data_IF_559344061593
#
_entry.id   IF_559344061593
#
_cell.length_a   1.000
_cell.length_b   1.000
_cell.length_c   1.000
_cell.angle_alpha   90.00
_cell.angle_beta   90.00
_cell.angle_gamma   90.00
#
_symmetry.space_group_name_H-M   'P 1'
#
loop_
_entity.id
_entity.type
_entity.pdbx_description
1 polymer ?
#
# COMPACT_ATOMS: atom_id res chain seq x y z
N UNK A 1 -4.86 -16.42 57.67
CA UNK A 1 -5.21 -16.21 56.61
C UNK A 1 -5.49 -14.48 56.52
N UNK A 2 -3.91 -14.55 55.55
CA UNK A 2 -4.28 -12.34 55.22
C UNK A 2 -4.24 -12.26 54.62
N UNK A 3 -5.69 -11.95 54.28
CA UNK A 3 -6.44 -11.22 52.77
C UNK A 3 -5.42 -9.63 52.24
N UNK A 4 -4.59 -9.81 51.08
CA UNK A 4 -3.89 -8.88 50.93
C UNK A 4 -5.14 -7.94 49.57
N UNK A 5 -5.39 -7.01 50.13
CA UNK A 5 -6.28 -6.31 48.73
C UNK A 5 -5.74 -5.70 47.85
N UNK A 6 -5.26 -5.66 46.85
CA UNK A 6 -4.60 -5.12 45.76
C UNK A 6 -5.22 -4.27 45.36
N UNK A 7 -5.27 -2.73 45.45
CA UNK A 7 -6.04 -1.50 44.72
C UNK A 7 -5.44 -1.40 43.72
N UNK A 8 -6.36 -1.83 42.65
CA UNK A 8 -6.39 -1.46 41.51
C UNK A 8 -6.49 0.11 40.89
N UNK A 9 -4.93 0.97 41.32
CA UNK A 9 -5.08 2.43 40.51
C UNK A 9 -5.62 2.81 38.85
N UNK A 10 -6.44 2.27 38.77
CA UNK A 10 -7.00 3.10 37.56
C UNK A 10 -6.25 4.73 37.42
N UNK A 11 -5.08 4.61 36.64
CA UNK A 11 -4.76 5.86 35.38
C UNK A 11 -5.66 6.89 35.01
N UNK A 12 -6.03 7.30 34.86
CA UNK A 12 -7.25 8.12 34.20
C UNK A 12 -6.01 8.73 32.91
N UNK A 13 -5.97 7.82 31.75
CA UNK A 13 -5.31 8.87 30.58
C UNK A 13 -6.19 10.06 30.58
N UNK A 14 -5.55 11.01 30.85
CA UNK A 14 -5.97 12.23 30.12
C UNK A 14 -6.28 12.49 28.40
N UNK A 15 -7.48 12.41 28.23
CA UNK A 15 -7.62 12.67 26.62
C UNK A 15 -6.85 13.57 26.12
N UNK A 16 -6.13 13.74 25.30
CA UNK A 16 -5.15 14.75 24.56
C UNK A 16 -6.56 15.79 24.23
N UNK A 17 -6.45 16.79 24.42
CA UNK A 17 -7.11 17.88 24.00
C UNK A 17 -7.17 18.12 22.19
N UNK A 18 -8.57 18.05 21.95
CA UNK A 18 -8.21 17.64 20.20
C UNK A 18 -8.20 19.30 19.70
N UNK A 19 -6.50 19.09 18.78
CA UNK A 19 -6.06 20.43 18.35
C UNK A 19 -7.02 21.17 17.29
N UNK A 20 -7.08 22.10 16.91
CA UNK A 20 -7.68 23.39 16.38
C UNK A 20 -8.17 22.72 14.97
N UNK A 21 -9.17 23.02 14.14
CA UNK A 21 -10.40 22.43 12.78
C UNK A 21 -10.06 23.48 12.24
N UNK A 22 -8.82 23.72 11.00
CA UNK A 22 -9.39 24.54 10.11
C UNK A 22 -10.06 24.35 9.13
N UNK A 23 -11.29 24.83 8.72
CA UNK A 23 -12.38 24.55 7.87
C UNK A 23 -11.99 25.64 6.59
N UNK A 24 -11.85 25.37 4.98
CA UNK A 24 -11.61 25.18 4.20
C UNK A 24 -12.72 25.17 3.52
N UNK A 25 -13.20 26.48 2.54
CA UNK A 25 -14.23 26.20 1.96
C UNK A 25 -14.01 25.36 0.28
N UNK A 26 -12.78 25.56 0.07
CA UNK A 26 -12.01 25.39 -1.23
C UNK A 26 -10.67 24.16 -1.03
N UNK A 27 -10.36 23.50 -2.07
CA UNK A 27 -9.24 22.67 -1.97
C UNK A 27 -8.36 23.28 -2.40
N UNK A 28 -7.79 24.68 -3.16
CA UNK A 28 -7.26 25.05 -3.83
C UNK A 28 -5.37 25.13 -3.14
N UNK A 29 -5.09 24.85 -3.83
CA UNK A 29 -3.25 24.13 -3.47
C UNK A 29 -2.37 25.08 -2.20
N UNK A 30 -2.72 26.92 -2.58
CA UNK A 30 -2.08 27.69 -1.74
C UNK A 30 -3.38 27.39 -0.12
N UNK A 31 -4.29 27.45 -0.12
CA UNK A 31 -5.18 27.29 1.08
C UNK A 31 -4.84 26.24 1.72
N UNK A 32 -4.92 24.86 1.08
CA UNK A 32 -4.30 24.04 1.77
C UNK A 32 -2.87 23.91 2.04
N UNK A 33 -2.02 24.25 1.27
CA UNK A 33 -0.44 24.72 1.99
C UNK A 33 -0.23 25.37 3.45
N UNK A 34 -1.21 26.69 3.38
CA UNK A 34 -0.94 27.28 4.18
C UNK A 34 -1.79 27.07 5.61
N UNK A 35 -2.85 26.04 5.30
CA UNK A 35 -3.58 25.31 6.95
C UNK A 35 -3.39 24.40 7.19
N UNK A 36 -2.22 23.26 6.70
CA UNK A 36 -0.98 22.29 6.87
C UNK A 36 -0.01 22.96 7.57
N UNK A 37 0.78 23.83 7.05
CA UNK A 37 1.13 24.80 7.49
C UNK A 37 1.84 25.06 8.87
N UNK A 38 0.05 25.68 9.09
CA UNK A 38 -0.26 26.04 10.43
C UNK A 38 -0.35 25.22 11.46
N UNK A 39 -0.91 24.00 11.26
CA UNK A 39 -1.12 23.03 12.02
C UNK A 39 0.14 22.45 12.18
N UNK A 40 1.43 22.05 11.79
CA UNK A 40 3.05 21.48 11.76
C UNK A 40 2.99 21.36 13.49
N UNK A 41 2.99 22.63 14.28
CA UNK A 41 3.64 22.68 15.84
C UNK A 41 2.45 22.80 16.48
N UNK A 42 1.43 22.94 16.20
CA UNK A 42 0.23 22.60 17.10
C UNK A 42 -0.41 21.34 17.11
N UNK A 43 -0.76 20.73 16.17
CA UNK A 43 -1.77 19.65 15.83
C UNK A 43 -2.98 19.96 15.24
N UNK A 44 -3.70 19.24 14.84
CA UNK A 44 -4.93 19.52 14.50
C UNK A 44 -5.85 19.13 12.99
N UNK A 45 -6.59 19.48 12.63
CA UNK A 45 -7.25 18.74 11.55
C UNK A 45 -7.27 20.25 10.67
N UNK A 46 -6.78 19.84 9.07
CA UNK A 46 -7.57 20.67 7.75
C UNK A 46 -8.45 20.24 7.42
N UNK A 47 -10.03 20.52 7.29
CA UNK A 47 -11.05 20.36 6.48
C UNK A 47 -11.29 20.93 5.12
N UNK A 48 -11.03 19.94 4.46
CA UNK A 48 -11.32 20.59 3.28
C UNK A 48 -12.83 20.45 2.66
N UNK A 49 -13.72 21.50 2.12
CA UNK A 49 -14.74 21.61 1.45
C UNK A 49 -14.82 20.85 0.33
N UNK A 50 -16.18 20.22 -0.39
CA UNK A 50 -16.56 19.99 -1.33
C UNK A 50 -15.86 21.09 -2.81
N UNK A 51 -15.06 19.95 -3.72
CA UNK A 51 -15.06 20.99 -4.69
C UNK A 51 -13.71 20.01 -5.59
N UNK A 52 -13.17 20.41 -6.88
CA UNK A 52 -12.28 20.17 -7.81
C UNK A 52 -11.58 21.21 -8.05
N UNK A 53 -10.29 21.06 -7.65
CA UNK A 53 -9.10 21.72 -7.74
C UNK A 53 -8.05 21.43 -8.46
N UNK A 54 -7.65 22.13 -9.49
CA UNK A 54 -6.40 22.05 -10.21
C UNK A 54 -4.89 22.25 -9.75
N UNK A 55 -4.35 21.17 -9.30
CA UNK A 55 -3.34 21.97 -8.20
C UNK A 55 -2.30 22.37 -9.32
N UNK A 56 -2.18 21.73 -10.77
CA UNK A 56 -1.26 21.90 -11.38
C UNK A 56 -1.71 23.20 -12.46
N UNK A 57 -2.67 23.93 -12.02
CA UNK A 57 -3.07 24.93 -12.91
C UNK A 57 -3.40 26.03 -11.98
N UNK A 58 -3.39 26.35 -10.42
CA UNK A 58 -4.26 27.27 -9.44
C UNK A 58 -3.20 28.21 -10.13
N UNK A 59 -3.53 29.49 -9.23
CA UNK A 59 -2.90 30.89 -9.01
C UNK A 59 -1.95 30.35 -7.74
N UNK A 60 -0.38 30.55 -8.14
CA UNK A 60 0.56 30.93 -7.11
C UNK A 60 0.92 28.98 -6.78
N UNK A 61 0.29 28.42 -7.70
CA UNK A 61 1.16 26.91 -7.78
C UNK A 61 2.57 26.60 -8.45
N UNK A 62 3.41 27.56 -7.86
CA UNK A 62 4.34 27.15 -8.01
C UNK A 62 5.15 26.79 -6.67
N UNK A 63 5.91 25.58 -6.14
CA UNK A 63 5.75 24.10 -7.12
C UNK A 63 4.31 23.54 -6.67
N UNK A 64 4.17 22.91 -7.64
CA UNK A 64 2.81 22.77 -7.82
C UNK A 64 2.18 20.90 -6.78
N UNK A 65 2.79 21.26 -5.60
CA UNK A 65 2.86 20.41 -4.81
C UNK A 65 2.91 20.87 -3.46
N UNK A 66 2.84 20.23 -1.98
CA UNK A 66 2.62 20.33 -0.92
C UNK A 66 3.44 19.28 -0.39
N UNK A 67 4.89 19.97 0.61
CA UNK A 67 5.73 19.67 1.24
C UNK A 67 5.37 19.97 3.13
N UNK A 68 4.80 18.93 3.76
CA UNK A 68 4.94 18.85 5.05
C UNK A 68 6.42 18.02 6.09
N UNK A 69 6.84 18.80 7.03
CA UNK A 69 7.36 17.97 8.12
C UNK A 69 6.81 18.08 9.23
N UNK A 70 6.40 16.91 9.33
CA UNK A 70 5.62 17.12 10.63
C UNK A 70 6.94 17.29 11.58
N UNK A 71 6.36 17.90 12.94
CA UNK A 71 6.74 17.93 13.88
C UNK A 71 5.83 16.80 15.26
N UNK A 72 6.24 17.21 16.31
CA UNK A 72 5.77 16.23 17.14
C UNK A 72 4.11 16.14 17.47
N UNK A 73 3.24 16.63 16.63
CA UNK A 73 2.13 16.34 16.72
C UNK A 73 1.46 16.12 15.44
N UNK A 74 0.22 15.35 16.09
CA UNK A 74 -1.15 14.50 15.45
C UNK A 74 -1.55 15.55 14.17
N UNK A 75 -1.63 15.10 12.53
CA UNK A 75 -1.83 15.81 11.96
C UNK A 75 -2.93 15.35 11.02
N UNK A 76 -4.33 15.69 11.27
CA UNK A 76 -5.32 15.00 10.20
C UNK A 76 -5.48 15.98 8.70
N UNK A 77 -5.49 15.61 7.36
CA UNK A 77 -6.05 16.17 6.43
C UNK A 77 -7.48 15.62 5.89
N UNK A 78 -8.24 16.30 5.75
CA UNK A 78 -9.77 15.50 5.75
C UNK A 78 -10.87 16.36 4.06
N UNK A 79 -11.45 15.73 3.30
CA UNK A 79 -11.66 16.21 2.55
C UNK A 79 -13.40 15.62 2.93
N UNK A 80 -14.26 16.16 1.99
CA UNK A 80 -15.69 16.32 2.25
C UNK A 80 -16.04 14.86 1.42
N UNK A 81 -15.62 14.01 1.01
CA UNK A 81 -15.46 12.74 0.72
C UNK A 81 -14.49 12.61 -0.97
N UNK A 82 -14.18 11.04 -0.80
CA UNK A 82 -13.29 10.88 -2.40
C UNK A 82 -13.53 11.19 -3.62
N UNK A 83 -14.87 11.52 -3.92
CA UNK A 83 -15.83 11.52 -4.91
C UNK A 83 -16.52 13.31 -4.92
N UNK A 84 -15.92 14.09 -3.53
CA UNK A 84 -16.45 15.21 -3.36
C UNK A 84 -15.23 16.65 -3.52
N UNK A 85 -14.24 15.83 -2.98
CA UNK A 85 -13.10 16.73 -2.98
C UNK A 85 -12.18 16.38 -3.87
N UNK A 86 -11.84 16.90 -4.77
CA UNK A 86 -11.16 16.03 -5.82
C UNK A 86 -9.70 17.43 -6.32
N UNK A 87 -8.59 16.34 -5.89
CA UNK A 87 -6.70 17.36 -6.12
C UNK A 87 -6.85 16.57 -7.50
N UNK A 88 -6.52 17.87 -8.63
CA UNK A 88 -6.13 16.69 -9.98
C UNK A 88 -4.94 17.55 -9.98
N UNK A 89 -3.85 17.04 -11.02
CA UNK A 89 -2.68 17.16 -11.64
C UNK A 89 -2.29 17.05 -13.02
N UNK A 90 -3.37 17.95 -13.52
CA UNK A 90 -3.64 17.61 -15.14
C UNK A 90 -2.01 17.83 -16.00
N UNK A 91 -1.14 18.93 -15.17
CA UNK A 91 -0.39 19.33 -15.88
C UNK A 91 0.81 18.89 -15.15
N UNK A 92 1.01 18.34 -14.15
CA UNK A 92 2.09 18.50 -13.28
C UNK A 92 3.39 17.76 -14.09
N UNK A 93 4.32 18.23 -13.28
CA UNK A 93 6.49 17.80 -13.14
C UNK A 93 6.19 16.75 -13.33
N UNK A 94 6.82 15.91 -14.23
CA UNK A 94 7.85 15.09 -14.46
C UNK A 94 8.20 14.26 -12.66
N UNK A 95 7.74 12.80 -12.60
CA UNK A 95 8.47 12.55 -11.36
C UNK A 95 8.19 13.73 -9.63
N UNK A 96 7.24 14.08 -9.73
CA UNK A 96 6.14 14.69 -8.66
C UNK A 96 5.15 14.05 -7.73
N UNK A 97 5.22 14.41 -6.43
CA UNK A 97 4.16 14.12 -5.88
C UNK A 97 2.99 15.00 -5.14
N UNK A 98 2.02 15.20 -5.29
CA UNK A 98 0.87 16.09 -5.04
C UNK A 98 1.64 16.77 -3.79
N UNK A 99 1.06 15.47 -2.54
CA UNK A 99 1.48 15.83 -1.32
C UNK A 99 2.62 14.89 -0.61
N UNK A 100 3.83 15.78 0.03
CA UNK A 100 4.98 14.61 0.63
C UNK A 100 4.86 14.97 2.28
N UNK A 101 4.28 14.60 2.97
CA UNK A 101 4.40 14.15 4.47
C UNK A 101 5.94 13.85 5.07
N UNK A 102 6.55 14.40 5.45
CA UNK A 102 8.02 13.83 5.94
C UNK A 102 7.50 13.50 7.40
N UNK A 103 7.63 12.62 7.61
CA UNK A 103 7.94 11.89 9.21
C UNK A 103 9.14 12.55 9.79
N UNK A 104 9.34 12.32 11.25
CA UNK A 104 10.36 12.39 11.98
C UNK A 104 10.15 11.72 12.84
N UNK A 105 11.28 10.93 13.73
CA UNK A 105 11.30 9.83 14.03
C UNK A 105 10.16 9.53 15.43
N UNK A 106 9.43 10.87 15.47
CA UNK A 106 8.60 10.76 16.83
C UNK A 106 7.48 9.89 16.96
N UNK A 107 6.60 10.34 17.83
CA UNK A 107 5.01 9.84 17.69
C UNK A 107 3.76 10.44 17.05
N UNK A 108 4.50 11.78 16.60
CA UNK A 108 3.72 11.99 15.64
C UNK A 108 2.37 10.96 14.79
N UNK A 109 1.49 11.19 14.69
CA UNK A 109 0.64 10.66 13.25
C UNK A 109 0.07 11.24 12.22
N UNK A 110 0.21 10.71 10.79
CA UNK A 110 -0.54 11.59 10.00
C UNK A 110 -2.11 10.43 9.74
N UNK A 111 -3.34 11.50 9.67
CA UNK A 111 -4.51 10.99 8.92
C UNK A 111 -4.81 11.80 7.55
N UNK A 112 -5.07 10.93 6.63
CA UNK A 112 -5.55 11.35 5.47
C UNK A 112 -6.83 10.54 4.91
N UNK A 113 -8.06 11.45 4.57
CA UNK A 113 -9.05 10.76 4.62
C UNK A 113 -10.29 11.57 3.50
N UNK A 114 -10.87 10.66 2.88
CA UNK A 114 -12.20 11.54 2.51
C UNK A 114 -11.81 12.01 1.41
N UNK A 115 -10.90 12.27 0.28
CA UNK A 115 -9.98 13.19 -0.84
C UNK A 115 -9.90 12.07 -1.81
N UNK A 116 -10.51 12.27 -2.95
CA UNK A 116 -10.00 12.00 -4.29
C UNK A 116 -8.35 12.62 -5.05
N UNK A 117 -7.56 11.78 -5.53
CA UNK A 117 -6.45 12.32 -6.35
C UNK A 117 -6.43 11.80 -7.52
N UNK A 118 -6.56 12.87 -8.72
CA UNK A 118 -6.24 11.85 -10.16
C UNK A 118 -4.93 12.58 -10.72
N UNK A 119 -4.65 11.91 -11.25
CA UNK A 119 -3.30 12.39 -12.08
C UNK A 119 -3.44 12.66 -13.49
N UNK A 120 -2.35 12.40 -14.10
CA UNK A 120 -3.08 13.27 -16.07
C UNK A 120 -3.14 11.95 -16.88
N UNK A 121 -3.34 10.62 -16.29
CA UNK A 121 -3.38 9.38 -17.04
C UNK A 121 -3.35 9.98 -18.80
N UNK A 122 -3.06 10.73 -18.92
CA UNK A 122 -2.81 11.08 -20.81
C UNK A 122 -0.96 10.15 -21.00
N UNK A 123 -1.17 9.70 -22.42
CA UNK A 123 0.17 9.49 -23.11
C UNK A 123 0.83 10.04 -22.69
N UNK A 124 1.86 10.45 -21.70
CA UNK A 124 2.60 11.42 -21.51
C UNK A 124 3.85 10.54 -20.87
N UNK A 125 5.65 11.35 -21.14
CA UNK A 125 6.09 10.96 -20.20
C UNK A 125 6.46 11.08 -18.74
N UNK A 126 5.50 11.62 -18.68
CA UNK A 126 5.64 12.56 -17.04
C UNK A 126 4.92 11.92 -16.13
N UNK A 127 5.69 11.22 -15.35
CA UNK A 127 5.48 9.85 -14.20
C UNK A 127 5.08 10.68 -12.74
N UNK A 128 3.82 11.63 -12.83
CA UNK A 128 3.61 12.39 -11.37
C UNK A 128 2.79 11.17 -10.50
N UNK A 129 2.68 11.78 -9.17
CA UNK A 129 2.62 10.63 -8.42
C UNK A 129 1.88 11.48 -6.86
N UNK A 130 0.67 10.79 -6.94
CA UNK A 130 -0.40 11.43 -5.53
C UNK A 130 0.46 11.71 -4.34
N UNK A 131 0.64 10.44 -3.08
CA UNK A 131 1.09 10.60 -2.20
C UNK A 131 2.34 10.24 -1.84
N UNK A 132 3.23 10.94 -1.10
CA UNK A 132 4.83 10.05 -0.70
C UNK A 132 4.54 10.59 1.10
N UNK A 133 4.69 9.29 1.51
CA UNK A 133 5.01 9.06 3.37
C UNK A 133 6.54 8.87 3.27
N UNK A 134 7.53 9.73 3.65
CA UNK A 134 9.09 9.56 4.54
C UNK A 134 9.35 9.67 5.31
N UNK A 135 10.59 9.23 5.46
CA UNK A 135 11.36 9.17 7.09
C UNK A 135 10.53 8.71 8.01
N UNK A 136 10.38 7.62 7.63
CA UNK A 136 10.06 6.61 8.36
C UNK A 136 8.45 6.56 8.94
N UNK A 137 7.11 7.07 8.54
CA UNK A 137 5.97 7.42 9.12
C UNK A 137 5.38 5.92 9.75
N UNK A 138 5.01 6.45 11.41
CA UNK A 138 4.44 5.20 12.31
C UNK A 138 3.15 5.79 12.42
N UNK A 139 2.42 4.62 12.73
CA UNK A 139 0.74 4.84 12.99
C UNK A 139 0.31 5.80 11.91
N UNK A 140 0.14 5.81 11.26
CA UNK A 140 -0.47 6.46 9.92
C UNK A 140 -1.70 6.09 9.60
N UNK A 141 -2.86 6.49 9.32
CA UNK A 141 -3.94 6.10 8.70
C UNK A 141 -4.50 6.80 7.28
N UNK A 142 -4.48 5.98 6.02
CA UNK A 142 -5.11 6.73 5.23
C UNK A 142 -5.90 5.63 4.53
N UNK A 143 -7.55 6.34 4.70
CA UNK A 143 -8.22 6.08 4.30
C UNK A 143 -9.78 6.38 3.70
N UNK A 144 -10.92 5.44 2.71
CA UNK A 144 -11.60 6.49 2.22
C UNK A 144 -11.16 7.54 1.35
N UNK A 145 -10.29 7.11 0.66
CA UNK A 145 -9.61 7.90 -0.76
C UNK A 145 -9.63 7.21 -2.01
N UNK A 146 -10.02 7.99 -3.15
CA UNK A 146 -9.48 7.62 -4.53
C UNK A 146 -7.84 8.48 -4.90
N UNK A 147 -7.40 7.42 -5.93
CA UNK A 147 -6.56 7.45 -6.13
C UNK A 147 -6.62 6.68 -7.64
N UNK A 148 -6.55 7.65 -8.84
CA UNK A 148 -6.57 7.47 -10.48
C UNK A 148 -5.64 8.01 -11.52
N UNK A 149 -5.14 7.95 -12.12
CA UNK A 149 -4.91 8.19 -13.71
C UNK A 149 -2.98 8.74 -13.28
N UNK A 150 -2.64 7.91 -12.05
CA UNK A 150 -1.38 8.46 -11.70
C UNK A 150 -0.28 7.66 -12.51
N UNK A 151 0.82 7.76 -13.29
CA UNK A 151 1.71 7.19 -14.40
C UNK A 151 2.80 7.06 -13.57
N UNK A 152 3.29 7.39 -12.32
CA UNK A 152 3.97 6.92 -11.62
C UNK A 152 3.13 6.07 -9.66
N UNK A 153 2.71 6.52 -9.10
CA UNK A 153 2.01 5.94 -7.85
C UNK A 153 0.35 7.30 -7.35
N UNK A 154 -0.17 5.91 -7.10
CA UNK A 154 -0.80 6.69 -6.26
C UNK A 154 -0.56 6.92 -4.87
N UNK A 155 0.00 5.90 -3.86
CA UNK A 155 0.63 6.34 -2.71
C UNK A 155 1.82 5.48 -2.67
N UNK A 156 2.58 6.43 -2.59
CA UNK A 156 4.28 5.49 -1.88
C UNK A 156 4.69 5.81 -0.16
N UNK A 157 4.91 4.94 0.30
CA UNK A 157 5.38 4.91 1.16
C UNK A 157 6.50 4.59 1.28
N UNK A 158 7.45 5.32 2.29
CA UNK A 158 8.90 4.86 2.40
C UNK A 158 9.76 5.41 3.52
N UNK A 159 10.52 4.45 3.95
CA UNK A 159 10.87 4.13 5.36
C UNK A 159 11.30 2.60 6.16
N UNK A 160 12.24 2.13 6.47
CA UNK A 160 12.60 0.95 6.39
C UNK A 160 11.42 0.61 8.36
N UNK A 161 11.54 1.44 9.08
CA UNK A 161 10.09 1.23 10.26
C UNK A 161 8.66 2.03 9.74
N UNK A 162 8.71 2.03 8.04
CA UNK A 162 7.33 2.97 8.28
C UNK A 162 5.90 1.72 8.54
N UNK A 163 5.16 1.89 8.94
CA UNK A 163 4.11 1.46 9.43
C UNK A 163 2.60 2.03 9.58
N UNK A 164 1.52 1.27 9.86
CA UNK A 164 0.25 1.95 8.99
C UNK A 164 -0.32 1.23 8.75
N UNK A 165 -1.75 1.93 8.27
CA UNK A 165 -2.73 1.06 7.87
C UNK A 165 -3.44 2.04 6.59
N UNK A 166 -3.55 1.06 5.22
CA UNK A 166 -4.67 2.09 4.78
C UNK A 166 -5.74 1.18 4.06
N UNK A 167 -6.69 1.85 4.23
CA UNK A 167 -8.08 0.87 4.24
C UNK A 167 -9.36 1.58 3.40
N UNK A 168 -10.26 0.83 3.15
CA UNK A 168 -11.23 1.36 2.62
C UNK A 168 -10.96 2.88 1.45
N UNK A 169 -9.82 2.56 0.75
CA UNK A 169 -9.96 3.06 -0.58
C UNK A 169 -9.61 2.47 -2.21
N UNK A 170 -9.35 3.35 -2.91
CA UNK A 170 -9.98 2.78 -4.21
C UNK A 170 -8.51 3.53 -5.31
N UNK A 171 -7.95 2.38 -6.25
CA UNK A 171 -6.84 2.58 -6.65
C UNK A 171 -6.95 2.51 -8.31
N UNK A 172 -7.07 3.19 -9.29
CA UNK A 172 -8.15 2.46 -10.46
C UNK A 172 -7.22 3.30 -11.54
N UNK A 173 -6.87 2.56 -12.50
CA UNK A 173 -6.61 3.20 -13.75
C UNK A 173 -4.70 3.85 -13.65
N UNK A 174 -4.09 3.82 -12.46
CA UNK A 174 -2.67 3.78 -12.42
C UNK A 174 -1.97 3.40 -13.11
N UNK A 175 -1.97 3.68 -14.22
CA UNK A 175 -1.36 3.24 -15.77
C UNK A 175 -0.36 3.94 -16.48
N UNK A 176 0.17 3.65 -16.97
CA UNK A 176 0.96 4.44 -18.49
C UNK A 176 -0.04 3.82 -20.04
N UNK A 177 -0.58 4.70 -20.41
CA UNK A 177 -1.73 3.36 -21.58
C UNK A 177 -0.83 3.50 -22.68
N UNK A 178 0.45 4.36 -22.85
CA UNK A 178 1.45 4.52 -23.89
C UNK A 178 2.73 3.25 -23.89
N UNK A 179 2.85 2.81 -22.43
CA UNK A 179 3.81 1.37 -22.19
C UNK A 179 3.23 0.98 -20.80
N UNK A 180 1.52 -0.32 -20.90
CA UNK A 180 1.27 0.04 -19.75
C UNK A 180 1.80 -1.82 -18.93
N UNK A 181 2.94 -2.19 -19.99
CA UNK A 181 3.83 -2.93 -18.97
C UNK A 181 5.04 -2.75 -18.56
N UNK A 182 5.04 -1.52 -19.54
CA UNK A 182 6.54 -0.71 -19.01
C UNK A 182 7.14 0.08 -18.54
N UNK A 183 5.67 0.77 -17.73
CA UNK A 183 5.85 2.08 -17.51
C UNK A 183 5.72 1.66 -15.78
N UNK A 184 5.64 2.66 -14.92
CA UNK A 184 5.16 2.82 -13.49
C UNK A 184 3.64 2.74 -13.54
N UNK A 185 3.27 3.50 -12.55
CA UNK A 185 1.56 3.28 -12.23
C UNK A 185 1.27 2.08 -11.23
N UNK A 186 1.59 2.76 -10.23
CA UNK A 186 1.17 2.08 -8.75
C UNK A 186 -0.19 2.38 -8.00
N UNK A 187 -0.45 1.60 -7.69
CA UNK A 187 -1.53 1.71 -7.17
C UNK A 187 -1.19 2.57 -5.38
N UNK A 188 -0.85 1.35 -4.86
CA UNK A 188 0.40 1.53 -3.58
C UNK A 188 1.74 0.68 -3.89
N UNK A 189 3.00 1.77 -3.42
CA UNK A 189 4.31 1.16 -3.64
C UNK A 189 4.71 1.73 -2.12
N UNK A 190 5.15 0.11 -1.69
CA UNK A 190 6.32 0.24 0.11
C UNK A 190 7.61 0.37 -0.40
N UNK A 191 8.41 1.15 -0.23
CA UNK A 191 9.93 0.91 -0.12
C UNK A 191 10.71 0.79 1.56
N UNK A 192 11.25 0.44 2.11
CA UNK A 192 11.94 0.53 3.44
C UNK A 192 12.62 1.50 2.76
N UNK A 193 14.40 1.04 3.43
CA UNK A 193 15.41 1.50 3.08
C UNK A 193 16.78 1.11 2.33
N UNK A 194 17.30 1.49 1.66
CA UNK A 194 18.30 0.39 0.72
C UNK A 194 19.58 0.66 1.95
N UNK A 195 19.95 -0.42 2.96
CA UNK A 195 21.12 -0.65 3.54
C UNK A 195 21.19 -2.36 4.00
N UNK A 196 22.60 -2.43 4.56
CA UNK A 196 23.03 -3.83 5.02
C UNK A 196 22.37 -4.40 5.98
N UNK A 197 21.00 -3.85 6.83
CA UNK A 197 20.63 -4.00 7.93
C UNK A 197 19.36 -4.59 7.94
N UNK A 198 19.39 -6.55 7.33
CA UNK A 198 18.41 -7.22 7.37
C UNK A 198 17.53 -6.80 8.79
N UNK A 199 16.32 -6.37 8.52
CA UNK A 199 15.00 -6.83 9.28
C UNK A 199 14.78 -8.20 9.73
N UNK A 200 14.84 -8.74 10.95
CA UNK A 200 14.48 -10.06 11.24
C UNK A 200 12.85 -10.45 11.08
N UNK A 201 12.80 -11.10 9.72
CA UNK A 201 11.15 -11.52 8.99
C UNK A 201 10.55 -11.95 10.85
N UNK A 202 9.13 -11.41 11.08
CA UNK A 202 8.58 -11.90 11.90
C UNK A 202 6.94 -11.61 11.36
N UNK A 203 6.36 -13.20 10.40
CA UNK A 203 4.76 -12.65 10.14
C UNK A 203 3.83 -12.53 11.12
N UNK A 204 2.83 -11.94 10.63
CA UNK A 204 1.73 -11.39 11.75
C UNK A 204 2.53 -10.47 12.57
N UNK A 205 3.45 -9.66 12.77
CA UNK A 205 3.94 -8.54 13.33
C UNK A 205 2.83 -7.14 13.05
N UNK A 206 2.56 -6.36 13.79
CA UNK A 206 2.48 -5.16 13.77
C UNK A 206 3.36 -3.87 12.74
N UNK A 207 4.86 -4.41 11.98
CA UNK A 207 5.60 -3.68 11.96
C UNK A 207 5.88 -3.87 10.26
N UNK A 208 4.56 -3.16 9.76
CA UNK A 208 4.38 -3.59 8.36
C UNK A 208 3.30 -2.65 7.99
N UNK A 209 3.28 -1.87 6.56
CA UNK A 209 2.23 -1.47 5.70
C UNK A 209 1.08 -2.05 5.92
N UNK A 210 0.04 -2.22 6.51
CA UNK A 210 -0.97 -2.54 6.29
C UNK A 210 -1.78 -1.80 5.02
N UNK A 211 -2.77 -3.10 4.15
CA UNK A 211 -3.32 -2.71 3.12
C UNK A 211 -4.50 -3.71 2.84
N UNK A 212 -6.18 -2.97 3.64
CA UNK A 212 -7.29 -3.56 3.86
C UNK A 212 -8.07 -3.12 2.77
N UNK A 213 -9.39 -3.73 2.84
CA UNK A 213 -10.97 -3.60 2.57
C UNK A 213 -10.52 -2.70 1.16
N UNK A 214 -9.90 -2.70 0.54
CA UNK A 214 -9.32 -1.77 -0.20
C UNK A 214 -9.89 -2.15 -2.06
N UNK A 215 -9.95 -1.45 -2.79
CA UNK A 215 -10.37 -2.08 -4.07
C UNK A 215 -9.40 -1.36 -4.93
N UNK A 216 -8.93 -2.21 -5.81
CA UNK A 216 -7.61 -1.76 -6.87
C UNK A 216 -8.28 -2.28 -8.22
N UNK A 217 -8.09 -1.44 -9.20
CA UNK A 217 -8.52 -1.76 -10.89
C UNK A 217 -7.33 -1.16 -11.99
N UNK A 218 -7.54 -1.74 -13.03
CA UNK A 218 -6.61 -1.50 -13.85
C UNK A 218 -4.93 -0.69 -13.21
N UNK A 219 -4.51 -1.11 -12.25
CA UNK A 219 -3.11 -0.49 -12.30
C UNK A 219 -2.06 -1.30 -12.76
N UNK A 220 -0.82 -1.05 -13.29
CA UNK A 220 0.31 -1.63 -13.70
C UNK A 220 0.84 -2.85 -12.61
N UNK A 221 1.16 -1.93 -11.17
CA UNK A 221 0.73 -2.89 -10.20
C UNK A 221 -0.12 -2.44 -9.12
N UNK A 222 -1.26 -2.92 -8.64
CA UNK A 222 -2.03 -2.44 -7.57
C UNK A 222 -1.33 -2.15 -6.03
N UNK A 223 -0.24 -3.44 -5.73
CA UNK A 223 0.94 -2.90 -4.73
C UNK A 223 1.99 -3.83 -5.29
N UNK A 224 3.07 -2.45 -4.93
CA UNK A 224 4.41 -3.22 -5.03
C UNK A 224 5.40 -2.57 -4.28
N UNK A 225 6.62 -3.41 -3.94
CA UNK A 225 7.40 -3.13 -3.16
C UNK A 225 8.84 -3.43 -3.52
N UNK A 226 9.91 -2.69 -2.71
CA UNK A 226 11.38 -3.21 -2.61
C UNK A 226 11.64 -2.70 -1.65
N UNK A 227 13.70 -2.54 -1.16
CA UNK A 227 14.14 -1.47 -0.71
C UNK A 227 13.79 -2.27 1.12
N UNK A 228 14.00 -3.42 0.83
CA UNK A 228 13.77 -4.29 2.71
C UNK A 228 12.95 -3.68 3.15
N UNK A 229 11.37 -3.33 2.20
CA UNK A 229 9.85 -3.12 2.75
C UNK A 229 9.18 -3.95 2.76
N UNK A 230 8.37 -3.89 3.72
CA UNK A 230 7.32 -4.75 4.79
C UNK A 230 5.87 -4.31 4.63
N UNK A 231 4.97 -5.83 3.63
CA UNK A 231 3.64 -4.72 3.63
C UNK A 231 1.99 -6.06 4.05
N UNK A 232 1.50 -5.87 3.89
CA UNK A 232 0.53 -7.45 3.86
C UNK A 232 -0.56 -6.96 3.20
N UNK A 233 -1.33 -6.87 2.73
CA UNK A 233 -2.59 -7.04 2.02
C UNK A 233 -3.44 -7.86 1.99
N UNK A 234 -4.56 -7.36 2.60
CA UNK A 234 -5.99 -8.43 2.90
C UNK A 234 -7.26 -8.09 3.03
N UNK A 235 -8.07 -9.12 2.80
CA UNK A 235 -9.72 -8.33 2.29
C UNK A 235 -9.97 -7.64 1.13
N UNK A 236 -9.07 -7.57 0.33
CA UNK A 236 -9.19 -6.22 -0.98
C UNK A 236 -9.60 -7.30 -1.83
N UNK A 237 -9.84 -6.21 -3.13
CA UNK A 237 -10.25 -6.84 -4.15
C UNK A 237 -9.62 -6.02 -5.35
N UNK A 238 -8.70 -7.09 -5.67
CA UNK A 238 -7.49 -6.74 -7.01
C UNK A 238 -8.18 -6.79 -8.50
N UNK A 239 -8.94 -6.32 -9.17
CA UNK A 239 -8.89 -6.28 -10.30
C UNK A 239 -7.87 -5.95 -11.50
N UNK A 240 -7.42 -6.88 -12.23
CA UNK A 240 -6.72 -6.82 -13.56
C UNK A 240 -7.82 -5.92 -14.86
N UNK A 241 -7.15 -5.63 -16.03
CA UNK A 241 -8.08 -5.36 -17.01
C UNK A 241 -6.97 -6.18 -18.25
N UNK A 242 -7.55 -5.99 -19.83
CA UNK A 242 -6.74 -5.77 -20.54
C UNK A 242 -5.33 -5.36 -20.95
N UNK A 243 -5.53 -4.50 -20.63
CA UNK A 243 -4.35 -2.78 -20.59
C UNK A 243 -3.70 -3.66 -19.60
N UNK A 244 -3.16 -4.29 -18.42
CA UNK A 244 -2.95 -4.30 -17.43
C UNK A 244 -2.48 -5.65 -16.94
N UNK A 245 -3.46 -6.70 -17.66
CA UNK A 245 -2.82 -8.25 -17.76
C UNK A 245 -1.25 -8.76 -17.81
N UNK A 246 -0.49 -7.84 -18.24
CA UNK A 246 1.11 -8.49 -18.55
C UNK A 246 1.66 -8.10 -17.25
N UNK A 247 1.36 -7.89 -16.28
CA UNK A 247 1.99 -7.12 -15.21
C UNK A 247 1.53 -7.70 -14.01
N UNK A 248 2.57 -7.77 -12.91
CA UNK A 248 2.43 -8.49 -11.69
C UNK A 248 1.04 -7.49 -10.82
N UNK A 249 -0.06 -8.19 -10.26
CA UNK A 249 -0.68 -7.37 -9.96
C UNK A 249 -0.19 -7.15 -8.04
N UNK A 250 0.34 -8.22 -7.95
CA UNK A 250 0.79 -7.70 -6.50
C UNK A 250 2.42 -8.49 -6.96
N UNK A 251 2.95 -7.47 -6.19
CA UNK A 251 4.27 -7.54 -7.26
C UNK A 251 5.60 -7.18 -5.23
N UNK A 252 6.55 -8.05 -5.22
CA UNK A 252 7.30 -7.64 -4.27
C UNK A 252 8.67 -7.71 -4.72
N UNK A 253 9.56 -6.90 -5.44
CA UNK A 253 10.88 -6.73 -6.01
C UNK A 253 12.19 -7.33 -5.12
N UNK A 254 12.77 -7.84 -6.04
CA UNK A 254 14.22 -8.41 -5.43
C UNK A 254 14.60 -7.47 -5.70
N UNK A 255 16.29 -7.63 -5.29
CA UNK A 255 17.45 -7.09 -5.29
C UNK A 255 17.89 -7.01 -6.65
N UNK A 256 18.65 -6.01 -7.59
CA UNK A 256 18.91 -6.04 -9.13
C UNK A 256 18.31 -5.29 -9.81
N UNK A 257 16.75 -5.40 -9.22
CA UNK A 257 15.72 -4.10 -10.33
C UNK A 257 16.05 -3.34 -10.48
N UNK A 258 16.23 -2.64 -9.27
CA UNK A 258 16.05 -0.90 -8.82
C UNK A 258 17.02 -0.62 -7.62
N UNK A 259 17.21 -1.58 -6.82
CA UNK A 259 18.26 -1.32 -5.54
C UNK A 259 19.61 -2.81 -5.36
N UNK A 260 20.21 -2.36 -4.54
CA UNK A 260 20.56 -3.12 -3.86
C UNK A 260 20.15 -4.65 -2.85
N UNK A 261 18.70 -4.43 -2.49
CA UNK A 261 18.09 -4.91 -1.72
C UNK A 261 16.53 -5.25 -2.63
N UNK A 262 16.12 -6.12 -1.91
CA UNK A 262 14.87 -7.10 -2.34
C UNK A 262 13.37 -6.33 -1.11
N UNK A 263 12.44 -6.54 -1.60
CA UNK A 263 11.49 -6.46 -0.67
C UNK A 263 11.89 -7.51 0.63
N UNK A 264 11.79 -6.79 1.69
CA UNK A 264 12.11 -7.97 3.10
C UNK A 264 11.00 -9.30 3.15
N UNK A 265 9.77 -8.64 3.28
CA UNK A 265 8.65 -9.26 3.38
C UNK A 265 7.26 -9.16 3.13
N UNK A 266 6.33 -9.67 3.05
CA UNK A 266 4.98 -9.73 2.56
C UNK A 266 3.99 -10.68 3.12
N UNK A 267 2.72 -9.85 3.34
CA UNK A 267 1.83 -11.03 3.75
C UNK A 267 0.39 -10.57 2.76
N UNK A 268 -0.04 -11.73 2.52
CA UNK A 268 -1.21 -11.46 0.97
C UNK A 268 -2.10 -12.92 1.11
N UNK A 269 -3.45 -11.73 1.54
CA UNK A 269 -4.16 -12.90 2.21
C UNK A 269 -5.54 -12.42 2.49
N UNK A 270 -6.56 -13.63 2.49
CA UNK A 270 -8.18 -13.64 1.70
C UNK A 270 -8.22 -12.06 1.46
N UNK A 271 -7.62 -11.94 -0.05
CA UNK A 271 -8.00 -11.31 -0.94
C UNK A 271 -8.81 -11.71 -1.75
N UNK A 272 -9.86 -11.39 -2.83
CA UNK A 272 -10.05 -11.29 -4.52
C UNK A 272 -9.43 -11.08 -5.61
N UNK A 273 -8.55 -11.51 -6.46
CA UNK A 273 -7.92 -11.36 -7.55
C UNK A 273 -8.40 -11.92 -8.41
N UNK A 274 -8.62 -10.99 -9.52
CA UNK A 274 -9.34 -11.58 -10.59
C UNK A 274 -9.06 -10.29 -11.70
N UNK A 275 -10.12 -11.13 -13.11
CA UNK A 275 -9.57 -10.61 -14.02
C UNK A 275 -11.12 -9.74 -14.49
N UNK A 276 -11.06 -8.42 -14.47
CA UNK A 276 -12.11 -7.81 -15.09
C UNK A 276 -12.29 -7.27 -16.40
N UNK A 277 -12.38 -8.11 -17.66
CA UNK A 277 -12.79 -8.41 -18.99
C UNK A 277 -13.01 -9.33 -19.36
N UNK A 278 -13.54 -9.06 -20.41
CA UNK A 278 -14.75 -10.34 -20.77
C UNK A 278 -13.85 -10.85 -21.97
N UNK A 279 -12.61 -10.36 -22.84
CA UNK A 279 -11.58 -11.37 -23.18
C UNK A 279 -11.06 -12.54 -23.11
N UNK A 280 -11.04 -13.37 -24.02
CA UNK A 280 -10.65 -14.40 -23.76
C UNK A 280 -9.04 -14.33 -23.21
N UNK A 281 -8.28 -14.06 -22.43
CA UNK A 281 -6.74 -13.99 -22.67
C UNK A 281 -6.35 -15.04 -21.40
N UNK A 282 -5.42 -16.41 -21.81
CA UNK A 282 -4.92 -16.94 -20.16
C UNK A 282 -3.19 -17.04 -20.27
N UNK A 283 -3.18 -15.78 -19.58
CA UNK A 283 -1.89 -15.56 -18.69
C UNK A 283 -1.82 -14.15 -18.10
N UNK A 284 -2.80 -13.98 -17.12
CA UNK A 284 -2.43 -12.98 -16.11
C UNK A 284 -1.93 -13.05 -14.84
N UNK A 285 -1.12 -12.33 -14.83
CA UNK A 285 -0.30 -12.62 -14.01
C UNK A 285 -1.02 -12.31 -12.17
N UNK A 286 -0.99 -13.08 -10.87
CA UNK A 286 -1.86 -12.88 -10.07
C UNK A 286 -0.92 -12.22 -8.70
N UNK A 287 -0.63 -12.74 -8.39
CA UNK A 287 1.19 -12.77 -7.21
C UNK A 287 2.31 -13.04 -7.55
N UNK A 288 3.22 -12.26 -7.65
CA UNK A 288 4.30 -12.40 -8.12
C UNK A 288 5.73 -11.71 -7.01
N UNK A 289 6.43 -12.67 -6.47
CA UNK A 289 7.48 -11.89 -6.13
C UNK A 289 9.14 -12.54 -6.61
N UNK A 290 10.04 -11.26 -6.19
CA UNK A 290 11.55 -11.57 -6.61
C UNK A 290 11.53 -11.19 -5.65
N UNK A 291 11.34 -11.41 -4.80
CA UNK A 291 12.59 -10.93 -3.33
C UNK A 291 11.26 -11.45 -1.97
N UNK A 292 11.54 -11.51 -0.65
CA UNK A 292 11.42 -11.52 0.67
C UNK A 292 10.98 -12.69 0.90
N UNK A 293 10.48 -13.24 2.12
CA UNK A 293 9.67 -13.83 2.48
C UNK A 293 8.52 -13.67 2.94
N UNK A 294 7.54 -14.73 2.81
CA UNK A 294 6.28 -14.35 2.74
C UNK A 294 5.26 -15.44 2.85
N UNK A 295 3.78 -14.70 2.79
CA UNK A 295 2.63 -16.28 3.15
C UNK A 295 1.61 -15.56 2.42
N UNK A 296 1.18 -16.58 1.34
CA UNK A 296 0.08 -16.56 0.71
C UNK A 296 -0.79 -17.13 0.68
N UNK A 297 -2.43 -17.04 1.57
CA UNK A 297 -3.66 -18.09 1.62
C UNK A 297 -4.52 -17.04 1.97
N UNK A 298 -5.94 -18.40 1.46
CA UNK A 298 -6.99 -18.03 1.59
C UNK A 298 -7.86 -17.01 0.66
N UNK A 299 -6.64 -16.43 -0.45
CA UNK A 299 -6.87 -15.99 -1.07
C UNK A 299 -8.16 -16.75 -2.39
N UNK A 300 -8.94 -15.94 -2.79
CA UNK A 300 -9.95 -16.22 -4.14
C UNK A 300 -9.60 -15.58 -5.70
N UNK A 301 -9.51 -16.55 -6.09
CA UNK A 301 -8.71 -16.58 -8.11
C UNK A 301 -9.98 -16.50 -8.72
N UNK A 302 -10.01 -15.23 -9.56
CA UNK A 302 -11.19 -15.64 -11.13
C UNK A 302 -10.25 -17.03 -12.08
N UNK A 303 -10.91 -17.54 -13.01
CA UNK A 303 -10.04 -18.59 -13.76
C UNK A 303 -9.20 -17.73 -14.18
N UNK A 304 -8.63 -16.82 -14.69
CA UNK A 304 -8.23 -16.50 -15.97
C UNK A 304 -6.70 -15.95 -15.38
N UNK A 305 -6.27 -15.63 -13.66
CA UNK A 305 -5.62 -15.54 -13.05
C UNK A 305 -4.73 -17.36 -13.38
N UNK A 306 -3.69 -17.25 -13.47
CA UNK A 306 -3.10 -18.31 -14.54
C UNK A 306 -2.00 -18.70 -13.45
N UNK A 307 -1.62 -18.23 -11.97
CA UNK A 307 -0.94 -19.40 -11.02
C UNK A 307 -1.70 -18.49 -9.68
N UNK A 308 -1.68 -19.45 -8.52
CA UNK A 308 -1.67 -18.12 -7.64
C UNK A 308 -0.73 -18.25 -7.02
N UNK A 309 0.76 -18.43 -7.44
CA UNK A 309 1.78 -17.54 -6.76
C UNK A 309 2.59 -18.03 -8.09
N UNK A 310 3.49 -16.85 -8.18
CA UNK A 310 5.07 -16.86 -8.56
C UNK A 310 6.21 -16.44 -8.18
N UNK A 311 7.10 -17.66 -7.87
CA UNK A 311 8.59 -16.84 -7.45
C UNK A 311 9.61 -16.80 -7.98
N UNK A 312 10.18 -15.64 -8.58
CA UNK A 312 11.13 -14.74 -9.66
C UNK A 312 12.47 -14.65 -9.10
N UNK A 313 13.45 -14.48 -9.56
CA UNK A 313 14.90 -13.77 -8.92
C UNK A 313 16.13 -13.74 -10.09
N UNK A 314 17.29 -13.03 -9.74
CA UNK A 314 18.27 -13.21 -10.08
C UNK A 314 18.67 -14.72 -10.00
N UNK A 315 18.25 -15.17 -10.69
CA UNK A 315 19.03 -16.87 -10.97
C UNK A 315 19.88 -17.36 -12.08
N UNK A 316 21.06 -15.52 -11.92
CA UNK A 316 22.04 -16.06 -12.78
C UNK A 316 24.02 -15.83 -11.84
N UNK A 317 23.38 -15.42 -10.32
CA UNK A 317 24.39 -15.50 -9.50
C UNK A 317 24.19 -17.01 -9.00
N UNK A 318 25.60 -16.79 -7.25
CA UNK A 318 25.10 -17.87 -6.22
C UNK A 318 24.16 -17.36 -5.72
N UNK A 319 23.76 -18.64 -4.83
CA UNK A 319 22.23 -18.17 -3.93
C UNK A 319 22.75 -16.89 -3.12
N UNK A 320 21.60 -16.68 -2.26
CA UNK A 320 21.55 -15.20 -1.43
C UNK A 320 22.11 -14.00 -1.28
N UNK A 321 21.48 -13.38 -2.76
CA UNK A 321 21.80 -12.16 -2.91
C UNK A 321 20.51 -11.40 -1.86
N UNK A 322 20.75 -10.33 -1.76
CA UNK A 322 20.25 -9.60 -0.56
C UNK A 322 18.93 -9.13 -0.06
N UNK A 323 18.11 -10.00 0.53
CA UNK A 323 16.52 -10.37 0.65
C UNK A 323 16.01 -11.02 -1.13
N UNK A 324 16.25 -11.94 -1.56
CA UNK A 324 16.13 -13.35 -2.21
C UNK A 324 14.90 -13.89 -1.01
N UNK A 325 13.92 -14.29 -1.96
CA UNK A 325 12.95 -15.16 -1.51
C UNK A 325 13.75 -16.70 -0.63
N UNK A 326 13.49 -16.93 0.55
CA UNK A 326 14.47 -18.11 1.02
C UNK A 326 13.10 -19.06 1.76
N UNK A 327 11.81 -18.42 2.22
CA UNK A 327 11.06 -19.20 2.77
C UNK A 327 9.48 -18.40 2.42
N UNK A 328 8.96 -19.22 1.71
CA UNK A 328 7.67 -18.80 1.06
C UNK A 328 5.86 -19.36 1.51
N UNK A 329 5.26 -19.44 2.46
CA UNK A 329 3.85 -20.51 2.89
C UNK A 329 3.16 -20.32 1.86
N UNK A 330 2.28 -20.97 1.29
CA UNK A 330 1.22 -20.76 0.49
C UNK A 330 0.01 -22.07 0.47
N UNK A 331 -0.95 -21.70 1.40
CA UNK A 331 -1.99 -22.97 1.51
C UNK A 331 -3.02 -22.18 1.42
N UNK A 332 -4.50 -22.73 1.63
CA UNK A 332 -6.26 -22.22 1.17
C UNK A 332 -6.64 -21.59 0.56
N UNK A 333 -5.79 -21.27 -0.44
CA UNK A 333 -6.23 -20.54 -2.00
C UNK A 333 -7.44 -21.22 -2.24
N UNK A 334 -7.79 -20.60 -3.44
CA UNK A 334 -9.05 -21.15 -3.96
C UNK A 334 -9.71 -20.26 -5.07
N UNK A 335 -10.26 -21.09 -6.35
CA UNK A 335 -11.18 -20.38 -7.09
C UNK A 335 -12.15 -20.28 -6.29
N UNK A 336 -12.93 -18.68 -7.74
CA UNK A 336 -14.79 -18.55 -6.85
C UNK A 336 -15.14 -19.79 -7.41
N UNK A 337 -14.94 -20.66 -7.87
CA UNK A 337 -15.98 -21.84 -7.81
C UNK A 337 -15.83 -22.66 -6.10
N UNK A 338 -14.70 -22.54 -5.47
CA UNK A 338 -14.38 -22.90 -4.53
C UNK A 338 -13.73 -23.78 -4.30
N UNK A 339 -12.93 -24.53 -5.61
CA UNK A 339 -11.84 -25.31 -5.85
C UNK A 339 -10.72 -24.81 -5.45
N UNK A 340 -9.61 -26.01 -5.08
CA UNK A 340 -8.51 -25.75 -4.03
C UNK A 340 -7.61 -24.92 -5.53
N UNK A 341 -6.58 -23.91 -4.79
CA UNK A 341 -5.97 -23.18 -6.49
C UNK A 341 -4.36 -23.39 -5.44
N UNK A 342 -3.54 -24.25 -6.02
CA UNK A 342 -2.21 -23.76 -5.27
C UNK A 342 -1.15 -24.21 -6.55
N UNK A 343 -1.64 -23.42 -8.11
CA UNK A 343 -0.96 -23.21 -9.04
C UNK A 343 0.28 -22.51 -8.69
N UNK A 344 2.12 -23.13 -8.28
CA UNK A 344 3.28 -22.35 -8.21
C UNK A 344 3.47 -22.05 -9.75
N UNK A 345 4.24 -21.33 -9.97
CA UNK A 345 5.13 -21.26 -10.86
C UNK A 345 6.65 -20.41 -10.12
N UNK A 346 7.71 -21.59 -11.12
CA UNK A 346 9.19 -20.81 -10.89
C UNK A 346 9.55 -20.13 -12.00
N UNK A 347 10.32 -19.23 -11.73
CA UNK A 347 10.97 -18.11 -12.99
C UNK A 347 11.75 -18.96 -13.74
N UNK A 348 11.97 -18.44 -14.97
CA UNK A 348 12.25 -19.32 -16.09
C UNK A 348 13.91 -19.78 -16.08
N UNK A 349 14.69 -20.89 -15.59
CA UNK A 349 15.86 -21.40 -14.93
C UNK A 349 16.45 -20.64 -13.77
N UNK A 350 15.24 -20.94 -12.77
CA UNK A 350 15.37 -20.71 -11.36
C UNK A 350 14.80 -22.11 -10.32
N UNK A 351 14.90 -22.89 -11.37
CA UNK A 351 14.29 -24.14 -10.92
C UNK A 351 15.18 -24.93 -9.60
N UNK A 352 16.29 -24.63 -9.95
CA UNK A 352 17.86 -25.48 -9.06
C UNK A 352 17.91 -24.30 -7.76
N UNK A 353 17.09 -23.14 -7.82
CA UNK A 353 17.00 -22.28 -6.72
C UNK A 353 15.74 -22.36 -5.73
N UNK A 354 14.88 -22.30 -6.63
CA UNK A 354 13.65 -22.41 -5.90
C UNK A 354 12.86 -23.52 -6.09
N UNK A 355 12.65 -24.74 -5.19
CA UNK A 355 12.01 -25.64 -4.68
C UNK A 355 11.21 -25.83 -4.06
N UNK A 356 10.25 -26.69 -3.92
CA UNK A 356 9.27 -27.66 -3.21
C UNK A 356 9.50 -27.82 -1.91
N UNK A 357 9.34 -27.17 -0.59
CA UNK A 357 9.66 -27.25 0.41
C UNK A 357 10.66 -27.57 1.36
N UNK A 358 11.31 -26.22 0.33
CA UNK A 358 12.40 -25.53 0.73
C UNK A 358 12.61 -23.81 0.47
N UNK A 359 12.38 -23.48 -0.77
CA UNK A 359 12.20 -21.99 -0.72
C UNK A 359 10.46 -21.87 -0.74
N UNK A 360 9.46 -22.86 -1.15
CA UNK A 360 8.36 -22.55 -1.31
C UNK A 360 7.77 -23.78 -0.89
N UNK A 361 6.63 -23.68 0.15
CA UNK A 361 6.01 -24.85 1.04
C UNK A 361 4.83 -24.47 1.22
N UNK A 362 3.74 -25.82 0.11
CA UNK A 362 2.29 -25.52 -0.25
C UNK A 362 1.77 -25.87 1.22
N UNK A 363 2.12 -25.52 2.37
CA UNK A 363 1.56 -25.74 3.90
C UNK A 363 0.96 -24.51 4.96
N UNK A 364 0.71 -24.57 5.84
CA UNK A 364 0.31 -23.83 6.74
C UNK A 364 2.24 -24.10 7.24
N UNK A 365 2.77 -22.52 7.99
CA UNK A 365 3.79 -22.94 8.54
C UNK A 365 3.67 -23.79 10.00
N UNK A 366 4.62 -24.76 10.40
CA UNK A 366 4.84 -25.54 11.54
C UNK A 366 4.66 -24.66 12.65
N UNK A 367 3.92 -24.81 13.56
CA UNK A 367 3.33 -24.53 14.45
C UNK A 367 2.06 -23.70 14.56
N UNK A 368 1.41 -23.37 13.15
CA UNK A 368 0.65 -22.62 13.05
C UNK A 368 1.00 -21.25 12.66
N UNK A 369 -0.16 -20.39 12.14
CA UNK A 369 0.27 -18.95 11.76
C UNK A 369 -1.00 -17.80 12.22
N UNK A 370 -0.10 -17.12 13.06
CA UNK A 370 -1.62 -16.16 13.91
C UNK A 370 -1.47 -14.65 12.83
N UNK A 371 -2.25 -14.36 11.97
CA UNK A 371 -2.13 -13.15 11.49
C UNK A 371 -2.32 -12.41 12.68
N UNK A 372 -1.87 -10.96 12.30
CA UNK A 372 -1.87 -9.76 13.36
C UNK A 372 -3.48 -9.42 13.30
N UNK A 373 -3.95 -8.92 14.15
CA UNK A 373 -5.29 -8.34 14.90
C UNK A 373 -6.40 -8.12 13.49
N UNK A 374 -7.21 -8.24 13.33
CA UNK A 374 -8.13 -7.49 11.65
C UNK A 374 -9.58 -7.21 12.51
N UNK A 375 -9.80 -6.47 12.24
CA UNK A 375 -9.28 -4.85 11.90
C UNK A 375 -8.22 -4.31 12.26
N UNK A 376 -7.04 -4.03 11.47
CA UNK A 376 -6.06 -3.18 12.05
C UNK A 376 -6.49 -2.11 13.27
N UNK A 377 -5.60 -2.49 14.24
CA UNK A 377 -6.09 -1.46 15.67
C UNK A 377 -6.07 -0.27 15.62
N UNK A 378 -5.27 0.12 14.66
CA UNK A 378 -5.54 1.54 14.48
C UNK A 378 -6.53 2.49 13.34
N UNK A 379 -7.37 1.10 13.04
CA UNK A 379 -8.72 1.91 12.49
C UNK A 379 -9.79 2.11 13.37
N UNK A 380 -9.70 1.63 14.74
CA UNK A 380 -10.63 2.09 15.86
C UNK A 380 -11.89 1.29 16.10
N UNK A 381 -12.61 1.06 16.95
CA UNK A 381 -13.27 0.59 17.28
C UNK A 381 -14.89 0.35 16.81
N UNK A 382 -14.53 1.58 16.14
CA UNK A 382 -16.39 2.17 15.54
C UNK A 382 -16.14 2.08 14.07
N UNK A 383 -14.99 1.46 13.41
CA UNK A 383 -15.18 1.11 11.80
C UNK A 383 -15.67 -0.76 11.88
N UNK A 384 -16.88 0.05 11.46
CA UNK A 384 -17.84 -0.86 11.21
C UNK A 384 -17.81 -1.69 9.43
N UNK A 385 -16.83 -2.85 9.55
CA UNK A 385 -16.59 -3.62 8.75
C UNK A 385 -18.12 -4.18 7.70
N UNK A 386 -18.04 -3.42 6.51
CA UNK A 386 -19.14 -3.81 6.08
C UNK A 386 -19.49 -5.39 5.80
N UNK A 387 -20.88 -5.49 6.28
CA UNK A 387 -21.29 -6.70 6.24
C UNK A 387 -21.40 -7.69 4.93
N UNK A 388 -21.01 -7.08 3.69
CA UNK A 388 -21.55 -7.08 2.15
C UNK A 388 -20.49 -7.09 1.09
N UNK A 389 -20.03 -7.80 0.46
CA UNK A 389 -19.42 -8.64 -0.60
C UNK A 389 -18.37 -9.75 -0.09
N UNK A 390 -18.25 -11.01 0.30
CA UNK A 390 -17.76 -11.86 0.56
C UNK A 390 -18.42 -13.26 1.19
N UNK A 391 -19.53 -13.30 0.64
CA UNK A 391 -20.02 -14.62 0.64
C UNK A 391 -20.32 -15.02 -0.67
#
# INVERSE_FOLDING_TARGET
MLACAVAAGWSAVAAAAAGPVIQLASCHLSEVRDALQSVVNTGGTVQLGAGECDWSTDPGASPDRITVSMGDKDIHLRGAGATQTILKRSDAENLSYALIIICSAGDARIEISDIGFEGNGGPTNRRERGISLTGSCRDFKIHDMHFSKFLGSGLEIEGNDSRGVIYHSEFTDNYDPASPSNGEGYGVVVYGDAGPNRTSWQPGSGEAVFIEDSYFRANRHSVASNRNSRYVVRYSTVLNTHATRNTSVLDAHGAGSTSSQGSRSWEIYKNHIAYDDTTAVSSVGGIVTWGGDGIVWDNIFSDEIAYTFRIDGDCSGGRYDYDETEHSWIWGNHREDGSPYSVIRVGNGCGSFYREGIEYILAEPEGGYEPYPYPHPLRGADDVIFADAFD
#
